data_IF_986368649146
#
_entry.id   IF_986368649146
#
_cell.length_a   1.000
_cell.length_b   1.000
_cell.length_c   1.000
_cell.angle_alpha   90.00
_cell.angle_beta   90.00
_cell.angle_gamma   90.00
#
_symmetry.space_group_name_H-M   'P 1'
#
loop_
_entity.id
_entity.type
_entity.pdbx_description
1 polymer ?
#
# COMPACT_ATOMS: atom_id res chain seq x y z
N UNK A 1 5.52 18.40 -10.57
CA UNK A 1 4.64 17.45 -10.64
C UNK A 1 3.07 18.27 -9.78
N UNK A 2 2.23 17.93 -10.15
CA UNK A 2 1.16 18.23 -8.81
C UNK A 2 0.24 16.98 -7.89
N UNK A 3 1.02 16.01 -8.15
CA UNK A 3 0.66 14.46 -6.95
C UNK A 3 1.76 14.02 -6.85
N UNK A 4 2.26 13.54 -5.36
CA UNK A 4 3.71 12.84 -5.20
C UNK A 4 2.70 11.10 -4.73
N UNK A 5 3.42 10.12 -5.69
CA UNK A 5 3.08 8.75 -5.33
C UNK A 5 3.96 8.14 -4.12
N UNK A 6 4.27 8.80 -3.08
CA UNK A 6 4.78 8.96 -1.96
C UNK A 6 4.60 9.39 -0.78
N UNK A 7 5.06 9.48 0.63
CA UNK A 7 6.36 8.71 0.89
C UNK A 7 6.28 7.10 0.60
N UNK A 8 7.18 6.45 0.73
CA UNK A 8 7.13 5.16 1.40
C UNK A 8 7.27 4.52 2.81
N UNK A 9 5.87 4.02 2.89
CA UNK A 9 5.75 3.89 4.62
C UNK A 9 5.47 2.59 4.93
N UNK A 10 6.56 1.56 4.09
CA UNK A 10 7.11 0.01 4.07
C UNK A 10 7.91 0.15 4.97
N UNK A 11 7.54 -0.97 6.08
CA UNK A 11 8.36 -1.25 7.54
C UNK A 11 9.39 -2.02 6.54
N UNK A 12 10.75 -2.33 6.32
CA UNK A 12 11.94 -3.04 5.70
C UNK A 12 12.16 -4.18 6.59
N UNK A 13 11.53 -4.84 6.99
CA UNK A 13 11.85 -5.52 8.16
C UNK A 13 12.54 -7.08 7.75
N UNK A 14 12.29 -7.15 6.30
CA UNK A 14 13.48 -8.37 5.53
C UNK A 14 14.15 -7.72 4.69
N UNK A 15 15.31 -7.69 5.16
CA UNK A 15 16.70 -7.27 4.98
C UNK A 15 16.60 -7.86 2.82
N UNK A 16 16.54 -9.19 2.49
CA UNK A 16 16.09 -9.35 1.49
C UNK A 16 15.38 -9.59 0.45
N UNK A 17 14.07 -8.13 1.12
CA UNK A 17 13.25 -7.89 0.11
C UNK A 17 13.99 -7.08 -0.86
N UNK A 18 13.65 -7.41 -2.17
CA UNK A 18 14.13 -7.07 -3.48
C UNK A 18 13.72 -5.65 -4.08
N UNK A 19 12.61 -5.07 -2.91
CA UNK A 19 11.62 -3.92 -3.87
C UNK A 19 12.17 -2.50 -2.70
N UNK A 20 11.72 -2.93 -1.86
CA UNK A 20 11.78 -1.67 -0.71
C UNK A 20 13.04 -1.29 -0.46
N UNK A 21 13.48 -1.96 0.32
CA UNK A 21 15.66 -1.59 0.43
C UNK A 21 15.62 -0.34 1.33
N UNK A 22 16.66 0.47 0.65
CA UNK A 22 17.03 2.16 0.79
C UNK A 22 15.46 2.82 0.21
N UNK A 23 14.48 2.40 -0.15
CA UNK A 23 13.03 3.34 -0.51
C UNK A 23 12.67 3.29 0.92
N UNK A 24 12.55 2.61 2.01
CA UNK A 24 12.12 2.86 2.81
C UNK A 24 12.59 3.59 3.96
N UNK A 25 12.00 4.26 4.89
CA UNK A 25 12.67 5.27 6.40
C UNK A 25 12.84 4.15 7.23
N UNK A 26 13.00 2.49 7.08
CA UNK A 26 14.04 2.16 8.11
C UNK A 26 13.09 0.35 8.03
N UNK A 27 13.51 -0.19 9.22
CA UNK A 27 13.07 -1.13 9.83
C UNK A 27 12.11 -1.19 11.01
N UNK A 28 11.78 -0.07 11.80
CA UNK A 28 11.28 0.18 12.61
C UNK A 28 9.65 0.89 12.17
N UNK A 29 8.70 0.23 12.39
CA UNK A 29 7.59 1.05 12.25
C UNK A 29 7.19 2.29 12.93
N UNK A 30 7.67 2.63 14.14
CA UNK A 30 7.56 4.11 14.88
C UNK A 30 8.57 4.85 14.12
N UNK A 31 9.31 4.43 13.97
CA UNK A 31 10.64 5.85 13.23
C UNK A 31 10.03 5.44 11.79
N UNK A 32 9.64 4.37 10.79
CA UNK A 32 8.72 4.93 9.55
C UNK A 32 7.48 5.72 9.48
N UNK A 33 6.62 5.26 10.32
CA UNK A 33 5.58 6.54 10.62
C UNK A 33 5.75 7.53 11.14
N UNK A 34 6.80 7.91 11.92
CA UNK A 34 6.83 9.50 12.48
C UNK A 34 7.54 10.27 10.87
N UNK A 35 8.67 9.76 9.98
CA UNK A 35 9.33 10.37 8.48
C UNK A 35 7.62 10.20 7.94
N UNK A 36 7.16 9.00 7.48
CA UNK A 36 6.42 9.02 6.70
C UNK A 36 5.11 10.43 6.98
N UNK A 37 5.07 10.40 8.50
CA UNK A 37 3.52 11.62 8.84
C UNK A 37 4.37 13.07 8.37
N UNK A 38 5.86 13.30 8.93
CA UNK A 38 6.65 14.45 8.48
C UNK A 38 6.67 15.15 6.87
N UNK A 39 6.98 13.92 6.31
CA UNK A 39 6.80 13.84 4.54
C UNK A 39 5.62 14.15 4.02
N UNK A 40 4.78 13.58 4.63
CA UNK A 40 3.03 14.03 4.17
C UNK A 40 2.62 15.61 4.88
N UNK A 41 3.01 16.06 5.86
CA UNK A 41 2.52 17.47 6.28
C UNK A 41 3.17 18.44 5.13
N UNK A 42 4.35 18.06 4.66
CA UNK A 42 5.46 18.90 3.95
C UNK A 42 4.80 19.41 2.89
N UNK A 43 4.73 17.72 2.02
CA UNK A 43 3.75 17.71 0.72
C UNK A 43 2.28 18.61 0.69
N UNK A 44 1.62 17.67 1.77
CA UNK A 44 0.03 18.50 1.79
C UNK A 44 0.30 19.91 2.11
N UNK A 45 1.03 21.19 3.01
CA UNK A 45 1.34 21.96 3.85
C UNK A 45 1.84 22.71 2.21
N UNK A 46 2.44 22.20 1.16
CA UNK A 46 2.87 23.21 -0.03
C UNK A 46 1.70 22.69 -1.29
N UNK A 47 0.76 22.20 -1.03
CA UNK A 47 -0.27 21.50 -2.00
C UNK A 47 0.04 20.82 -3.32
N UNK A 48 0.84 19.70 -2.40
CA UNK A 48 1.34 18.12 -3.08
C UNK A 48 0.18 17.28 -3.08
N UNK A 49 -0.74 16.84 -3.28
CA UNK A 49 -1.06 15.78 -2.75
C UNK A 49 -0.28 14.56 -2.33
N UNK A 50 -0.02 13.74 -1.60
CA UNK A 50 0.86 12.68 -1.04
C UNK A 50 -0.06 10.72 -1.10
N UNK A 51 0.83 10.45 -2.19
CA UNK A 51 0.00 9.02 -1.93
C UNK A 51 0.66 8.03 -0.97
N UNK A 52 0.65 7.88 0.34
CA UNK A 52 1.10 6.57 1.23
C UNK A 52 1.59 5.44 0.58
N UNK A 53 2.85 4.37 0.26
CA UNK A 53 2.83 3.34 -0.11
C UNK A 53 3.46 2.29 0.81
N UNK A 54 3.08 1.16 0.50
CA UNK A 54 2.21 -0.05 -0.24
C UNK A 54 1.53 -0.79 0.86
N UNK A 55 0.51 -0.04 0.98
CA UNK A 55 -0.45 -0.62 2.52
C UNK A 55 -0.90 -2.02 2.19
N UNK A 56 -1.02 -3.02 3.16
CA UNK A 56 -0.75 -2.73 4.45
C UNK A 56 0.58 -3.19 4.52
N UNK A 57 1.84 -3.36 3.79
CA UNK A 57 3.09 -2.77 4.21
C UNK A 57 3.72 -3.89 3.07
N UNK A 58 4.74 -3.96 2.36
CA UNK A 58 5.30 -4.48 1.30
C UNK A 58 6.90 -5.49 2.01
N UNK A 59 7.41 -4.66 2.93
CA UNK A 59 8.88 -4.76 3.44
C UNK A 59 8.94 -5.88 4.00
N UNK A 60 8.45 -7.00 4.42
CA UNK A 60 8.44 -8.66 4.55
C UNK A 60 8.55 -8.99 3.43
N UNK A 61 7.97 -8.82 2.40
CA UNK A 61 8.13 -9.65 1.24
C UNK A 61 9.47 -10.51 0.26
N UNK A 62 9.83 -11.53 0.14
CA UNK A 62 11.35 -11.79 -0.47
C UNK A 62 10.87 -12.00 -2.45
N UNK A 63 9.72 -11.67 -2.49
CA UNK A 63 9.57 -11.94 -4.07
C UNK A 63 9.03 -9.88 -4.69
N UNK A 64 9.27 -9.81 -5.67
CA UNK A 64 9.45 -8.95 -6.21
C UNK A 64 7.73 -8.79 -7.21
N UNK A 65 6.73 -8.06 -6.84
CA UNK A 65 5.59 -7.69 -7.10
C UNK A 65 5.42 -7.27 -8.74
N UNK A 66 6.59 -6.68 -8.99
CA UNK A 66 6.44 -6.60 -10.56
C UNK A 66 6.59 -7.61 -11.43
N UNK A 67 7.47 -8.95 -10.71
CA UNK A 67 7.13 -10.45 -11.95
C UNK A 67 5.89 -11.46 -11.50
N UNK A 68 6.32 -11.11 -9.95
CA UNK A 68 4.67 -12.30 -9.32
C UNK A 68 4.13 -11.80 -8.19
N UNK A 69 3.21 -12.26 -7.90
CA UNK A 69 2.12 -12.14 -6.70
C UNK A 69 2.88 -12.53 -5.34
N UNK A 70 3.17 -11.63 -4.40
CA UNK A 70 3.95 -11.67 -3.49
C UNK A 70 2.78 -12.45 -2.39
N UNK A 71 3.71 -13.02 -1.15
CA UNK A 71 3.01 -13.37 0.00
C UNK A 71 3.43 -12.76 0.99
N UNK A 72 2.93 -12.34 2.26
CA UNK A 72 3.14 -12.46 3.17
C UNK A 72 2.70 -13.10 4.65
N UNK A 73 3.20 -14.27 5.26
CA UNK A 73 3.24 -14.99 6.26
C UNK A 73 2.48 -14.65 7.82
N UNK A 74 2.91 -13.13 7.71
CA UNK A 74 3.10 -13.08 9.08
C UNK A 74 1.57 -13.15 9.85
N UNK A 75 1.31 -13.59 11.51
CA UNK A 75 -0.03 -13.60 11.98
C UNK A 75 -0.33 -11.93 12.04
N UNK A 76 -1.67 -11.65 12.05
CA UNK A 76 -2.35 -10.55 12.41
C UNK A 76 -1.79 -9.74 13.21
N UNK A 77 -1.29 -10.15 14.64
CA UNK A 77 -0.94 -9.43 15.69
C UNK A 77 0.50 -8.13 15.42
N UNK A 78 1.18 -9.73 13.90
CA UNK A 78 3.02 -9.41 13.96
C UNK A 78 2.74 -7.99 12.69
N UNK A 79 1.56 -8.47 11.53
CA UNK A 79 1.52 -7.56 10.65
C UNK A 79 1.08 -6.24 11.31
N UNK A 80 0.05 -5.87 12.31
CA UNK A 80 -0.46 -4.64 12.34
C UNK A 80 0.86 -3.92 13.64
N UNK A 81 1.45 -4.57 14.25
CA UNK A 81 3.11 -3.77 14.95
C UNK A 81 3.97 -3.88 13.85
N UNK A 82 4.67 -4.61 13.12
CA UNK A 82 5.45 -4.10 12.44
C UNK A 82 5.22 -3.85 11.59
N UNK A 83 4.04 -3.48 10.33
CA UNK A 83 3.72 -3.16 9.00
C UNK A 83 2.63 -2.01 9.08
N UNK A 84 1.66 -2.30 9.61
CA UNK A 84 0.08 -1.47 9.78
C UNK A 84 0.59 -0.51 10.21
N UNK A 85 0.81 -0.37 11.29
CA UNK A 85 0.91 0.43 12.45
C UNK A 85 1.59 2.33 12.10
N UNK A 86 2.07 1.78 11.12
CA UNK A 86 3.55 2.61 10.61
C UNK A 86 2.61 3.67 9.77
N UNK A 87 1.58 3.49 9.23
CA UNK A 87 0.42 3.83 8.15
C UNK A 87 -0.11 5.22 9.21
N UNK A 88 -0.63 4.70 10.06
CA UNK A 88 -1.34 5.05 11.20
C UNK A 88 -0.68 6.66 11.42
N UNK A 89 0.42 7.29 11.77
CA UNK A 89 0.64 9.07 11.92
C UNK A 89 0.72 9.33 10.54
N UNK A 90 0.33 8.39 9.29
CA UNK A 90 0.42 9.61 7.98
C UNK A 90 -1.16 9.88 8.02
N UNK A 91 -2.40 8.93 8.19
CA UNK A 91 -3.26 8.94 7.95
C UNK A 91 -4.11 10.16 9.15
N UNK A 92 -3.33 9.67 10.34
CA UNK A 92 -3.21 11.38 11.30
C UNK A 92 -2.84 12.45 11.08
N UNK A 93 -2.08 12.42 9.99
CA UNK A 93 -1.52 13.46 9.23
C UNK A 93 -2.38 14.26 7.96
N UNK A 94 -3.41 13.56 8.10
CA UNK A 94 -4.12 13.78 7.07
C UNK A 94 -4.08 13.76 4.68
N UNK A 95 -3.38 12.78 5.39
CA UNK A 95 -2.82 12.52 3.71
C UNK A 95 -4.08 11.94 2.60
N UNK A 96 -3.55 12.46 1.86
CA UNK A 96 -4.93 12.69 0.41
C UNK A 96 -4.87 11.77 -0.10
N UNK A 97 -3.49 10.40 0.27
CA UNK A 97 -3.87 9.01 -0.65
C UNK A 97 -3.50 7.94 0.17
N UNK A 98 -4.07 6.48 -0.06
CA UNK A 98 -2.88 5.61 0.51
C UNK A 98 -2.86 4.56 -1.20
N UNK A 99 -1.93 4.22 -1.49
CA UNK A 99 -1.63 3.07 -2.38
C UNK A 99 -1.93 1.40 -1.81
N UNK A 100 -2.57 0.88 -2.68
CA UNK A 100 -2.88 -0.23 -2.23
C UNK A 100 -1.77 -1.56 -2.70
N UNK A 101 -1.16 -2.49 -1.88
CA UNK A 101 -0.39 -3.25 -2.48
C UNK A 101 -0.64 -4.80 -3.50
N UNK A 102 0.10 -5.27 -4.64
CA UNK A 102 -0.13 -6.37 -4.87
C UNK A 102 0.17 -7.75 -4.03
N UNK A 103 0.09 -7.64 -2.49
CA UNK A 103 0.69 -8.46 -2.23
C UNK A 103 -0.91 -9.42 -1.32
N UNK A 104 -0.63 -10.51 -1.33
CA UNK A 104 -1.72 -11.60 -0.38
C UNK A 104 -1.30 -11.37 0.63
N UNK A 105 -2.30 -11.31 1.90
CA UNK A 105 -2.25 -11.62 3.40
C UNK A 105 -2.91 -12.44 4.54
N UNK A 106 -2.64 -13.93 4.29
CA UNK A 106 -3.67 -14.86 4.76
C UNK A 106 -3.85 -14.26 5.72
N UNK A 107 -3.81 -14.24 6.64
CA UNK A 107 -3.82 -13.65 8.20
C UNK A 107 -5.01 -12.41 8.20
N UNK A 108 -5.39 -11.61 6.90
CA UNK A 108 -6.44 -10.76 6.63
C UNK A 108 -7.04 -11.20 5.89
N UNK A 109 -6.45 -11.72 4.84
CA UNK A 109 -7.01 -12.26 3.60
C UNK A 109 -6.30 -12.97 2.96
N UNK A 110 -7.08 -14.46 2.97
CA UNK A 110 -6.54 -15.53 1.81
C UNK A 110 -6.53 -15.94 0.83
N UNK A 111 -7.43 -15.15 0.00
CA UNK A 111 -8.09 -15.13 -1.08
C UNK A 111 -7.77 -14.23 -2.10
N UNK A 112 -7.84 -13.10 -1.61
CA UNK A 112 -7.14 -11.58 -2.75
C UNK A 112 -5.71 -10.95 -1.77
N UNK A 113 -5.12 -10.46 -3.07
CA UNK A 113 -4.40 -9.37 -2.35
C UNK A 113 -5.00 -8.00 -2.15
N UNK A 114 -3.93 -7.39 -1.74
CA UNK A 114 -4.98 -6.32 -0.67
C UNK A 114 -5.71 -5.40 -1.66
N UNK A 115 -5.09 -4.93 -2.92
CA UNK A 115 -6.13 -4.17 -3.66
C UNK A 115 -7.17 -4.81 -4.17
N UNK A 116 -7.88 -6.05 -4.10
CA UNK A 116 -9.07 -6.88 -4.21
C UNK A 116 -9.94 -7.00 -3.25
N UNK A 117 -9.03 -6.75 -1.88
CA UNK A 117 -9.66 -7.34 -0.47
C UNK A 117 -10.48 -5.97 -0.02
N UNK A 118 -11.77 -6.40 0.14
CA UNK A 118 -12.88 -5.23 0.96
C UNK A 118 -12.53 -5.47 2.40
N UNK A 119 -11.92 -6.67 3.20
CA UNK A 119 -11.39 -6.66 4.54
C UNK A 119 -10.04 -5.59 4.43
N UNK A 120 -9.15 -5.47 3.96
CA UNK A 120 -8.49 -4.88 4.05
C UNK A 120 -8.42 -3.42 3.55
N UNK A 121 -9.59 -3.14 2.91
CA UNK A 121 -9.55 -1.86 1.66
C UNK A 121 -10.69 -0.53 2.92
N UNK A 122 -11.55 -1.69 2.80
CA UNK A 122 -12.92 -1.25 3.55
C UNK A 122 -13.07 -1.24 5.21
N UNK A 123 -13.08 -2.43 5.45
CA UNK A 123 -12.96 -2.67 7.25
C UNK A 123 -11.49 -2.35 8.07
N UNK A 124 -10.27 -2.57 7.24
CA UNK A 124 -9.15 -2.12 8.01
C UNK A 124 -8.84 -1.15 7.83
N UNK A 125 -8.26 -0.39 6.63
CA UNK A 125 -8.04 0.81 6.16
C UNK A 125 -9.22 2.05 6.03
N UNK A 126 -10.07 1.64 5.70
CA UNK A 126 -11.34 2.89 6.06
C UNK A 126 -11.86 2.63 7.77
N UNK A 127 -12.47 1.75 8.22
CA UNK A 127 -13.37 1.62 8.86
C UNK A 127 -11.93 1.86 10.61
N UNK A 128 -11.48 0.60 10.58
CA UNK A 128 -10.39 0.66 11.79
C UNK A 128 -9.50 1.52 11.63
N UNK A 129 -8.73 2.66 10.56
CA UNK A 129 -7.49 3.32 10.61
C UNK A 129 -8.30 4.58 10.49
N UNK A 130 -9.18 4.45 10.08
CA UNK A 130 -10.51 6.11 9.68
C UNK A 130 -10.10 6.66 8.95
N UNK A 131 -9.43 6.03 7.86
CA UNK A 131 -8.71 6.78 6.67
C UNK A 131 -10.02 7.31 5.52
N UNK A 132 -10.37 8.67 5.14
CA UNK A 132 -11.46 9.58 4.66
C UNK A 132 -10.57 9.48 3.37
N UNK A 133 -9.75 9.44 2.74
CA UNK A 133 -9.21 10.21 1.87
C UNK A 133 -9.23 9.13 0.18
N UNK A 134 -8.22 9.45 -0.86
CA UNK A 134 -8.34 8.46 -1.78
C UNK A 134 -7.56 7.36 -1.77
N UNK A 135 -8.19 5.81 -2.45
CA UNK A 135 -7.58 4.61 -2.46
C UNK A 135 -6.87 4.93 -4.21
N UNK A 136 -5.62 4.17 -4.12
CA UNK A 136 -5.13 4.30 -5.32
C UNK A 136 -4.59 2.86 -5.52
N UNK A 137 -4.71 2.07 -6.62
CA UNK A 137 -4.10 0.81 -6.95
C UNK A 137 -2.60 1.11 -7.10
N UNK A 138 -1.84 -0.16 -6.41
CA UNK A 138 -0.85 0.53 -7.73
C UNK A 138 -0.78 -0.65 -9.26
N UNK A 139 0.52 -0.19 -9.68
CA UNK A 139 0.90 -0.17 -11.36
C UNK A 139 0.18 -1.52 -11.52
N UNK A 140 -1.20 -1.54 -12.68
CA UNK A 140 -1.85 -2.98 -13.38
C UNK A 140 -1.40 -3.43 -14.17
N UNK A 141 -0.18 -2.85 -14.65
CA UNK A 141 1.17 -3.96 -15.97
C UNK A 141 1.56 -4.51 -15.01
N UNK A 142 1.75 -4.46 -13.46
CA UNK A 142 2.76 -5.39 -12.66
C UNK A 142 2.27 -6.81 -13.04
N UNK A 143 3.38 -7.85 -12.98
CA UNK A 143 3.47 -9.29 -12.93
C UNK A 143 2.22 -9.66 -12.22
N UNK A 144 2.25 -9.48 -10.86
CA UNK A 144 1.04 -9.53 -9.89
C UNK A 144 -0.52 -10.17 -10.10
N UNK A 145 -0.33 -8.95 -11.10
CA UNK A 145 -2.39 -8.96 -12.01
C UNK A 145 -2.03 -9.86 -13.07
N UNK A 146 -0.95 -10.57 -13.54
CA UNK A 146 -0.62 -11.22 -14.75
C UNK A 146 -1.63 -12.42 -15.03
N UNK A 147 -2.52 -12.17 -16.10
CA UNK A 147 -3.59 -13.53 -16.63
C UNK A 147 -5.06 -13.11 -16.68
N UNK A 148 -5.06 -11.86 -15.45
CA UNK A 148 -6.66 -11.30 -14.95
C UNK A 148 -6.86 -10.42 -16.08
N UNK A 149 -7.87 -10.20 -16.24
CA UNK A 149 -8.40 -9.45 -17.57
C UNK A 149 -8.73 -7.68 -17.15
N UNK A 150 -8.90 -7.02 -17.78
CA UNK A 150 -8.80 -4.89 -17.70
C UNK A 150 -9.96 -5.81 -16.57
N UNK A 151 -10.91 -5.84 -17.24
CA UNK A 151 -12.48 -5.56 -17.08
C UNK A 151 -12.67 -6.57 -15.56
N UNK A 152 -12.03 -7.75 -15.10
CA UNK A 152 -12.07 -7.84 -13.75
C UNK A 152 -11.36 -7.12 -12.65
N UNK A 153 -10.40 -6.37 -13.45
CA UNK A 153 -8.93 -6.16 -12.60
C UNK A 153 -10.07 -4.82 -12.10
N UNK A 154 -10.61 -3.80 -12.82
CA UNK A 154 -11.30 -2.86 -12.55
C UNK A 154 -12.56 -3.22 -11.77
N UNK A 155 -13.91 -3.97 -11.79
CA UNK A 155 -14.70 -4.87 -11.29
C UNK A 155 -14.29 -5.02 -10.27
N UNK A 156 -12.90 -5.72 -9.32
CA UNK A 156 -12.91 -6.34 -8.64
C UNK A 156 -12.02 -5.39 -7.36
N UNK A 157 -11.09 -4.58 -8.34
CA UNK A 157 -10.62 -3.13 -7.49
C UNK A 157 -11.30 -2.08 -6.99
N UNK A 158 -12.08 -1.80 -7.79
CA UNK A 158 -13.52 -0.85 -7.52
C UNK A 158 -14.55 -1.38 -6.31
N UNK A 159 -14.82 -2.67 -6.47
CA UNK A 159 -15.63 -2.88 -5.80
C UNK A 159 -14.90 -3.36 -4.39
N UNK A 160 -13.68 -3.32 -4.40
CA UNK A 160 -12.83 -3.66 -2.77
C UNK A 160 -12.72 -2.10 -2.76
N UNK A 161 -12.73 -1.26 -3.17
CA UNK A 161 -13.27 0.55 -2.47
C UNK A 161 -11.98 1.24 -3.08
N UNK A 162 -11.02 0.85 -4.20
CA UNK A 162 -10.12 1.52 -4.69
C UNK A 162 -10.69 2.47 -5.57
N UNK A 163 -10.67 3.90 -5.28
CA UNK A 163 -11.10 5.40 -6.02
C UNK A 163 -10.24 5.54 -7.52
N UNK A 164 -8.63 4.86 -7.57
CA UNK A 164 -8.10 5.53 -8.59
C UNK A 164 -7.28 4.25 -9.22
N UNK A 165 -7.26 3.60 -10.43
CA UNK A 165 -6.67 2.74 -11.08
C UNK A 165 -5.28 2.76 -12.05
N UNK A 166 -4.30 2.98 -11.40
CA UNK A 166 -3.21 3.19 -12.17
C UNK A 166 -2.64 2.38 -13.04
N UNK A 167 -2.63 2.86 -14.46
CA UNK A 167 -1.80 2.07 -15.37
C UNK A 167 -0.33 3.21 -15.76
N UNK A 168 0.43 2.20 -15.49
CA UNK A 168 1.64 2.83 -16.11
C UNK A 168 2.21 2.92 -17.52
N UNK A 169 1.74 1.58 -17.84
CA UNK A 169 1.88 1.41 -19.01
C UNK A 169 0.77 2.26 -20.49
N UNK A 170 1.25 1.99 -22.07
CA UNK A 170 0.93 2.58 -22.81
C UNK A 170 -0.48 1.72 -23.15
N UNK A 171 -1.53 2.29 -22.97
CA UNK A 171 -2.90 1.99 -23.10
C UNK A 171 -2.97 2.26 -24.56
N UNK A 172 -2.63 1.01 -25.41
CA UNK A 172 -3.07 0.71 -26.84
C UNK A 172 -4.56 -0.04 -26.76
#
# INVERSE_FOLDING_TARGET
>A
ANTALGPVTDVNSNRLNPIIQTRSFGDDAARVGRFSAAAVRALENNGVPAFVKHFPGHGDTSVDSHYTQPVTDLPADKLWSAHISAFQPAVDAGVTGVMSAHVVYPALDKDNSAMFSTEIMQRLLRRKMGFKGLIATDGLDMGAVKGVTVEEIVRRAYGAGNNILLLSGDVR
#
